data_IF_455177864583
#
_entry.id   IF_455177864583
#
_cell.length_a   1.000
_cell.length_b   1.000
_cell.length_c   1.000
_cell.angle_alpha   90.00
_cell.angle_beta   90.00
_cell.angle_gamma   90.00
#
_symmetry.space_group_name_H-M   'P 1'
#
loop_
_entity.id
_entity.type
_entity.pdbx_description
1 polymer ?
#
# COMPACT_ATOMS: atom_id res chain seq x y z
N UNK A 1 24.32 -1.31 -6.77
CA UNK A 1 23.30 -1.04 -6.37
C UNK A 1 22.42 -1.51 -7.28
N UNK A 2 21.38 -2.59 -6.97
CA UNK A 2 20.35 -3.72 -7.98
C UNK A 2 19.32 -2.51 -7.94
N UNK A 3 19.07 -2.98 -9.64
CA UNK A 3 17.62 -1.75 -10.44
C UNK A 3 16.35 -2.21 -9.77
N UNK A 4 15.90 -3.21 -9.29
CA UNK A 4 14.60 -3.23 -8.20
C UNK A 4 14.95 -2.40 -6.69
N UNK A 5 16.57 -1.85 -6.03
CA UNK A 5 16.49 -1.03 -4.80
C UNK A 5 16.71 0.19 -5.02
N UNK A 6 17.17 0.68 -6.15
CA UNK A 6 16.83 2.26 -6.61
C UNK A 6 15.00 2.16 -6.60
N UNK A 7 14.55 1.71 -7.62
CA UNK A 7 13.31 1.43 -7.86
C UNK A 7 12.42 1.71 -6.55
N UNK A 8 12.66 0.93 -5.72
CA UNK A 8 12.25 0.77 -4.33
C UNK A 8 11.80 2.04 -3.70
N UNK A 9 13.75 2.72 -3.59
CA UNK A 9 13.75 3.68 -2.72
C UNK A 9 12.98 4.94 -3.63
N UNK A 10 12.97 5.31 -4.21
CA UNK A 10 12.10 6.14 -5.50
C UNK A 10 10.58 5.93 -4.98
N UNK A 11 10.17 4.91 -4.95
CA UNK A 11 8.92 4.40 -4.88
C UNK A 11 8.42 4.89 -3.06
N UNK A 12 9.51 4.70 -2.41
CA UNK A 12 9.47 5.20 -0.99
C UNK A 12 8.99 6.67 -0.98
N UNK A 13 10.02 7.10 -1.63
CA UNK A 13 10.55 8.54 -1.49
C UNK A 13 8.93 8.85 -1.93
N UNK A 14 8.54 8.54 -3.12
CA UNK A 14 7.07 8.98 -3.23
C UNK A 14 6.21 9.16 -2.19
N UNK A 15 5.91 7.59 -2.10
CA UNK A 15 5.15 7.41 -1.26
C UNK A 15 5.38 8.34 0.31
N UNK A 16 6.43 8.42 0.86
CA UNK A 16 6.79 9.23 1.95
C UNK A 16 5.70 10.74 1.88
N UNK A 17 6.11 11.54 0.78
CA UNK A 17 5.40 12.72 0.34
C UNK A 17 3.94 12.51 0.06
N UNK A 18 3.34 11.51 -0.47
CA UNK A 18 1.72 11.21 -0.66
C UNK A 18 1.87 11.29 0.63
N UNK A 19 2.05 10.19 1.65
CA UNK A 19 1.41 10.34 3.45
C UNK A 19 1.52 11.46 3.51
N UNK A 20 3.01 12.40 3.68
CA UNK A 20 2.77 13.58 4.00
C UNK A 20 1.67 14.56 3.71
N UNK A 21 1.06 14.53 2.75
CA UNK A 21 0.09 15.46 1.77
C UNK A 21 -1.05 15.11 2.34
N UNK A 22 -1.35 13.96 2.33
CA UNK A 22 -2.97 13.22 3.01
C UNK A 22 -2.56 13.76 4.28
N UNK A 23 -1.75 13.84 5.16
CA UNK A 23 -1.38 14.18 5.95
C UNK A 23 -1.94 15.85 6.41
N UNK A 24 -1.24 16.58 6.13
CA UNK A 24 -1.90 17.97 6.08
C UNK A 24 -2.98 18.02 5.58
N UNK A 25 -3.51 17.65 4.68
CA UNK A 25 -4.87 17.37 3.93
C UNK A 25 -5.98 17.22 4.94
N UNK A 26 -6.09 15.87 5.78
CA UNK A 26 -6.67 16.09 6.65
C UNK A 26 -6.85 17.13 7.94
N UNK A 27 -5.47 17.23 8.21
CA UNK A 27 -5.45 18.16 9.31
C UNK A 27 -6.01 19.38 9.10
N UNK A 28 -5.78 19.74 7.77
CA UNK A 28 -6.95 20.95 7.07
C UNK A 28 -8.34 21.09 7.56
N UNK A 29 -8.81 19.53 6.76
CA UNK A 29 -10.55 19.50 6.93
C UNK A 29 -10.68 19.59 8.38
N UNK A 30 -9.51 18.78 9.85
CA UNK A 30 -10.07 18.61 10.85
C UNK A 30 -10.18 20.18 11.02
N UNK A 31 -9.04 20.77 11.30
CA UNK A 31 -8.97 22.32 11.48
C UNK A 31 -10.37 23.22 11.20
N UNK A 32 -10.75 22.78 9.97
CA UNK A 32 -12.04 24.29 9.43
C UNK A 32 -13.31 23.91 10.06
N UNK A 33 -13.21 23.11 11.07
CA UNK A 33 -14.05 23.51 12.26
C UNK A 33 -13.71 23.99 13.73
N UNK A 34 -12.61 24.26 13.85
CA UNK A 34 -11.83 24.82 15.02
C UNK A 34 -11.67 26.27 14.71
N UNK A 35 -12.61 27.14 15.64
CA UNK A 35 -12.14 28.31 16.22
C UNK A 35 -10.35 29.05 16.12
N UNK A 36 -9.63 28.82 15.50
CA UNK A 36 -8.36 29.22 15.76
C UNK A 36 -7.12 29.04 14.35
N UNK A 37 -5.77 29.64 14.48
CA UNK A 37 -4.95 29.40 13.20
C UNK A 37 -4.60 28.32 13.86
N UNK A 38 -4.34 27.01 12.15
CA UNK A 38 -3.34 25.81 12.73
C UNK A 38 -1.98 25.80 13.22
N UNK A 39 -2.26 25.45 14.50
CA UNK A 39 -0.60 26.01 15.17
C UNK A 39 -0.08 24.42 15.17
N UNK A 40 1.29 24.33 14.45
CA UNK A 40 1.99 22.85 14.26
C UNK A 40 3.05 22.56 15.72
N UNK A 41 2.24 22.03 16.01
CA UNK A 41 2.74 21.22 17.29
C UNK A 41 4.18 20.23 17.21
N UNK A 42 4.58 19.61 18.04
CA UNK A 42 5.35 18.43 17.87
C UNK A 42 4.69 17.46 17.77
N UNK A 43 3.58 17.25 18.19
CA UNK A 43 2.65 16.47 18.35
C UNK A 43 2.03 16.27 17.04
N UNK A 44 1.37 17.49 16.28
CA UNK A 44 1.16 17.20 14.85
C UNK A 44 1.99 16.74 14.10
N UNK A 45 3.75 17.38 14.28
CA UNK A 45 4.65 16.86 13.37
C UNK A 45 4.92 15.52 13.82
N UNK A 46 4.65 14.83 14.72
CA UNK A 46 5.30 13.26 14.58
C UNK A 46 4.18 12.78 13.80
N UNK A 47 2.69 13.03 13.94
CA UNK A 47 1.51 12.08 13.12
C UNK A 47 1.68 12.99 12.20
N UNK A 48 2.40 13.70 11.50
CA UNK A 48 2.75 13.93 9.64
C UNK A 48 3.82 13.09 9.35
N UNK A 49 4.99 13.27 10.18
CA UNK A 49 6.19 12.09 9.74
C UNK A 49 5.71 10.77 9.87
N UNK A 50 4.75 9.89 10.96
CA UNK A 50 4.30 8.81 10.83
C UNK A 50 3.78 8.76 9.32
N UNK A 51 2.76 9.36 9.01
CA UNK A 51 2.24 9.36 7.80
C UNK A 51 2.63 9.39 6.54
N UNK A 52 3.78 9.74 6.78
CA UNK A 52 5.17 10.17 5.28
C UNK A 52 5.63 8.90 5.36
N UNK A 53 5.95 8.32 7.08
CA UNK A 53 6.80 6.74 7.13
C UNK A 53 6.31 5.80 6.73
N UNK A 54 4.31 5.74 6.87
CA UNK A 54 3.21 5.03 6.67
C UNK A 54 3.32 4.79 5.13
N UNK A 55 3.41 5.81 4.36
CA UNK A 55 3.18 6.37 2.94
C UNK A 55 4.19 5.43 2.17
N UNK A 56 5.88 5.51 2.58
CA UNK A 56 6.67 5.20 2.45
C UNK A 56 6.82 3.51 2.37
N UNK A 57 6.53 2.59 3.31
CA UNK A 57 6.55 1.77 3.61
C UNK A 57 5.66 0.53 2.50
N UNK A 58 4.23 0.76 2.09
CA UNK A 58 3.49 -0.13 0.61
C UNK A 58 3.98 0.66 -0.50
N UNK A 59 4.49 1.93 -0.63
CA UNK A 59 4.84 1.87 -2.08
C UNK A 59 5.94 1.50 -2.33
N UNK A 60 7.05 1.78 -1.06
CA UNK A 60 8.47 1.07 -1.54
C UNK A 60 8.49 -0.74 -1.54
N UNK A 61 7.27 -1.26 -0.65
CA UNK A 61 7.48 -2.41 -0.70
C UNK A 61 6.41 -3.01 -2.06
N UNK A 62 6.08 -2.30 -2.77
CA UNK A 62 5.71 -2.43 -4.33
C UNK A 62 6.58 -2.93 -5.12
N UNK A 63 7.76 -3.10 -5.05
CA UNK A 63 8.56 -3.65 -5.76
C UNK A 63 8.89 -5.16 -5.86
N UNK A 64 8.06 -5.97 -4.62
CA UNK A 64 8.31 -7.31 -4.55
C UNK A 64 7.20 -7.73 -5.86
N UNK A 65 6.48 -7.00 -6.30
CA UNK A 65 5.99 -7.75 -7.59
C UNK A 65 6.49 -7.40 -9.03
N UNK A 66 7.84 -6.57 -8.92
CA UNK A 66 8.84 -7.15 -9.99
C UNK A 66 9.53 -7.82 -10.08
N UNK A 67 9.83 -8.80 -8.97
CA UNK A 67 10.76 -9.84 -9.10
C UNK A 67 9.52 -11.38 -9.60
N UNK A 68 10.47 -11.48 -10.67
CA UNK A 68 9.86 -12.27 -11.32
C UNK A 68 9.42 -13.72 -11.28
N UNK A 69 11.10 -13.92 -10.08
CA UNK A 69 10.97 -15.44 -9.75
C UNK A 69 10.09 -15.57 -8.63
N UNK A 70 9.32 -14.61 -8.12
CA UNK A 70 7.99 -14.87 -7.35
C UNK A 70 6.92 -14.94 -7.45
N UNK A 71 6.07 -15.44 -6.98
CA UNK A 71 4.60 -16.49 -7.38
C UNK A 71 3.89 -15.17 -7.03
N UNK A 72 2.64 -14.24 -7.84
CA UNK A 72 1.81 -13.41 -7.18
C UNK A 72 1.71 -13.48 -6.21
N UNK A 73 1.08 -14.62 -5.39
CA UNK A 73 0.56 -15.03 -3.67
C UNK A 73 1.72 -14.85 -2.70
N UNK A 74 3.12 -14.91 -3.16
CA UNK A 74 3.87 -14.71 -2.57
C UNK A 74 4.36 -13.41 -2.53
N UNK A 75 4.70 -12.37 -3.41
CA UNK A 75 4.46 -11.10 -3.82
C UNK A 75 3.41 -10.26 -2.97
N UNK A 76 2.32 -10.76 -3.24
CA UNK A 76 1.15 -10.25 -2.39
C UNK A 76 1.35 -10.41 -0.39
N UNK A 77 1.11 -11.89 -0.29
CA UNK A 77 1.60 -12.08 0.94
C UNK A 77 2.58 -11.58 1.42
N UNK A 78 4.20 -10.90 1.23
CA UNK A 78 5.28 -10.17 1.74
C UNK A 78 5.07 -9.46 1.71
N UNK A 79 3.94 -8.14 0.54
CA UNK A 79 3.53 -7.04 0.80
C UNK A 79 2.82 -6.58 1.67
N UNK A 80 1.96 -7.55 1.82
CA UNK A 80 0.89 -7.62 3.00
C UNK A 80 1.30 -7.50 4.18
N UNK A 81 2.08 -8.58 4.73
CA UNK A 81 3.19 -8.46 6.03
C UNK A 81 4.02 -6.94 5.93
N UNK A 82 4.72 -6.71 5.38
CA UNK A 82 5.60 -5.72 5.78
C UNK A 82 4.90 -4.39 5.59
N UNK A 83 3.30 -4.24 4.94
CA UNK A 83 2.50 -3.10 4.94
C UNK A 83 1.94 -2.93 6.59
N UNK A 84 0.83 -4.02 6.78
CA UNK A 84 0.44 -4.65 8.12
C UNK A 84 1.45 -4.47 9.25
N UNK A 85 2.74 -4.74 9.11
CA UNK A 85 3.62 -4.52 10.64
C UNK A 85 4.45 -3.12 10.55
N UNK A 86 4.33 -2.47 9.65
CA UNK A 86 4.56 -1.05 9.70
C UNK A 86 3.28 0.04 9.85
N UNK A 87 2.19 -0.58 10.15
CA UNK A 87 0.98 0.16 10.34
C UNK A 87 0.24 -0.55 11.61
N UNK A 88 1.03 -1.80 12.52
CA UNK A 88 0.85 -2.07 13.93
C UNK A 88 2.44 -0.82 14.65
N UNK A 89 3.72 -1.03 14.12
CA UNK A 89 4.52 -0.29 14.58
C UNK A 89 4.53 1.38 14.52
N UNK A 90 3.38 1.62 13.54
CA UNK A 90 3.35 3.33 13.40
C UNK A 90 2.07 3.17 14.78
N UNK A 91 1.24 2.72 14.82
CA UNK A 91 -0.10 2.79 16.06
C UNK A 91 0.60 2.34 17.26
N UNK A 92 1.75 1.77 17.34
CA UNK A 92 2.41 1.47 18.79
C UNK A 92 2.74 2.83 19.28
N UNK A 93 3.38 3.16 18.10
CA UNK A 93 4.45 4.68 18.08
C UNK A 93 3.61 6.13 18.72
N UNK A 94 2.35 5.72 17.48
CA UNK A 94 1.62 7.18 17.98
C UNK A 94 0.54 6.81 19.64
N UNK A 95 0.53 5.62 19.98
CA UNK A 95 -0.40 5.37 21.28
C UNK A 95 -1.32 4.79 20.64
N UNK A 96 -1.80 4.91 19.24
CA UNK A 96 -2.93 3.95 18.93
C UNK A 96 -3.15 2.34 19.42
N UNK A 97 -2.32 1.99 20.08
CA UNK A 97 -2.70 0.52 20.05
C UNK A 97 -3.21 0.27 21.87
N UNK A 98 -4.62 0.50 21.59
CA UNK A 98 -5.52 0.21 22.60
C UNK A 98 -6.38 -0.66 22.52
N UNK A 99 -5.92 -2.07 23.23
CA UNK A 99 -6.14 -3.20 22.85
C UNK A 99 -7.55 -3.23 23.37
N UNK A 100 -7.69 -2.64 24.50
CA UNK A 100 -9.26 -1.99 25.02
C UNK A 100 -10.44 -1.28 24.44
N UNK A 101 -10.00 -0.83 23.08
CA UNK A 101 -10.48 0.45 22.68
C UNK A 101 -11.33 -0.71 21.00
N UNK A 102 -12.29 -1.06 21.03
CA UNK A 102 -13.15 -1.52 19.84
C UNK A 102 -13.11 -0.72 18.40
N UNK A 103 -12.86 0.73 18.39
CA UNK A 103 -12.39 1.25 17.65
C UNK A 103 -10.89 0.83 16.67
N UNK A 104 -10.18 0.56 17.61
CA UNK A 104 -9.04 0.13 16.64
C UNK A 104 -9.32 -1.42 16.04
N UNK A 105 -10.11 -2.19 16.51
CA UNK A 105 -10.31 -3.47 15.70
C UNK A 105 -11.17 -3.31 14.76
N UNK A 106 -12.15 -2.49 15.22
CA UNK A 106 -12.55 -1.82 13.67
C UNK A 106 -12.01 -1.75 12.59
N UNK A 107 -10.90 -0.33 12.59
CA UNK A 107 -10.01 0.26 11.67
C UNK A 107 -9.00 -0.89 11.30
N UNK A 108 -8.65 -2.18 12.05
CA UNK A 108 -7.77 -2.78 12.14
C UNK A 108 -8.52 -3.78 10.81
N UNK A 109 -9.77 -4.34 10.64
CA UNK A 109 -10.10 -5.46 9.99
C UNK A 109 -10.45 -4.51 8.74
N UNK A 110 -11.26 -2.89 8.86
CA UNK A 110 -11.74 -2.18 7.71
C UNK A 110 -10.37 -2.28 7.13
N UNK A 111 -8.89 -2.34 7.39
CA UNK A 111 -7.58 -1.96 6.49
C UNK A 111 -7.86 -3.62 5.81
N UNK A 112 -7.67 -4.42 6.63
CA UNK A 112 -7.72 -6.18 6.09
C UNK A 112 -8.68 -6.29 5.33
N UNK A 113 -9.99 -5.65 5.52
CA UNK A 113 -10.77 -6.19 4.33
C UNK A 113 -10.86 -5.00 3.42
N UNK A 114 -10.10 -3.93 3.21
CA UNK A 114 -9.96 -2.83 2.05
C UNK A 114 -8.72 -3.57 1.09
N UNK A 115 -7.39 -4.33 1.72
CA UNK A 115 -6.72 -4.85 1.20
C UNK A 115 -6.60 -5.93 0.43
N UNK A 116 -7.93 -6.68 1.20
CA UNK A 116 -8.26 -8.21 0.85
C UNK A 116 -8.79 -7.83 -0.73
N UNK A 117 -10.29 -6.53 -0.58
CA UNK A 117 -10.60 -6.48 -2.13
C UNK A 117 -10.17 -5.74 -2.92
N UNK A 118 -9.09 -4.81 -2.56
CA UNK A 118 -8.12 -4.34 -3.57
C UNK A 118 -6.97 -5.49 -4.37
N UNK A 119 -6.49 -6.39 -3.72
CA UNK A 119 -5.77 -7.94 -4.11
C UNK A 119 -7.16 -8.74 -4.92
N UNK A 120 -8.07 -9.32 -4.37
CA UNK A 120 -9.32 -9.31 -5.29
C UNK A 120 -9.51 -9.39 -6.83
N UNK A 121 -9.73 -7.89 -6.29
CA UNK A 121 -10.15 -7.38 -7.93
C UNK A 121 -9.30 -7.12 -8.97
N UNK A 122 -7.69 -7.12 -8.04
CA UNK A 122 -6.70 -7.29 -9.15
C UNK A 122 -5.90 -8.51 -10.06
N UNK A 123 -6.77 -9.55 -8.87
CA UNK A 123 -6.39 -10.98 -9.06
C UNK A 123 -7.27 -11.20 -9.93
N UNK A 124 -8.66 -10.85 -10.15
CA UNK A 124 -9.60 -11.71 -11.33
C UNK A 124 -9.57 -11.06 -12.47
N UNK A 125 -8.94 -9.45 -13.11
CA UNK A 125 -8.13 -8.33 -13.48
C UNK A 125 -6.82 -9.78 -14.47
N UNK A 126 -6.02 -9.68 -13.43
CA UNK A 126 -4.87 -10.26 -14.14
C UNK A 126 -5.17 -11.75 -13.82
N UNK A 127 -5.47 -12.41 -13.88
CA UNK A 127 -6.67 -14.14 -14.21
C UNK A 127 -7.05 -13.78 -15.42
N UNK A 128 -7.53 -12.78 -15.73
CA UNK A 128 -8.55 -12.64 -17.18
C UNK A 128 -7.44 -12.00 -17.99
N UNK A 129 -6.73 -11.05 -17.89
CA UNK A 129 -6.17 -11.11 -18.71
C UNK A 129 -4.86 -12.11 -19.32
N UNK A 130 -3.91 -13.19 -18.68
CA UNK A 130 -3.23 -14.18 -18.68
C UNK A 130 -4.07 -15.23 -19.39
N UNK A 131 -5.24 -15.13 -19.00
CA UNK A 131 -6.38 -16.41 -19.81
C UNK A 131 -6.34 -15.80 -21.42
N UNK A 132 -6.26 -14.25 -21.53
CA UNK A 132 -6.77 -14.04 -22.83
C UNK A 132 -5.39 -14.28 -23.92
N UNK A 133 -4.63 -14.06 -23.06
CA UNK A 133 -3.13 -14.13 -23.73
C UNK A 133 -2.88 -15.15 -24.11
N UNK A 134 -2.98 -16.27 -23.20
CA UNK A 134 -2.46 -18.06 -23.43
C UNK A 134 -3.48 -18.27 -24.90
N UNK A 135 -4.53 -17.97 -24.60
CA UNK A 135 -5.63 -18.53 -26.26
C UNK A 135 -4.88 -17.65 -27.48
N UNK A 136 -4.55 -16.20 -27.45
CA UNK A 136 -4.28 -15.31 -28.43
C UNK A 136 -3.43 -16.81 -28.98
N UNK A 137 -2.12 -16.70 -27.82
CA UNK A 137 -1.20 -17.36 -28.11
C UNK A 137 -1.23 -18.70 -29.09
N UNK A 138 -2.36 -20.11 -28.34
CA UNK A 138 -2.63 -21.27 -28.68
C UNK A 138 -3.39 -21.00 -30.34
N UNK A 139 -4.10 -19.92 -30.29
CA UNK A 139 -4.89 -19.71 -32.00
C UNK A 139 -3.56 -19.23 -32.88
N UNK A 140 -2.82 -18.48 -32.55
CA UNK A 140 -1.33 -18.12 -33.32
C UNK A 140 -0.50 -19.32 -33.65
N UNK A 141 -0.64 -20.33 -32.37
CA UNK A 141 0.12 -21.41 -32.96
C UNK A 141 -0.52 -22.37 -33.78
N UNK A 142 -1.73 -22.47 -33.54
CA UNK A 142 -3.22 -23.36 -34.44
C UNK A 142 -2.51 -22.94 -36.04
N UNK A 143 -3.09 -21.86 -35.94
CA UNK A 143 -2.84 -21.31 -37.48
C UNK A 143 -1.26 -21.71 -38.56
N UNK A 144 -0.18 -21.42 -37.23
CA UNK A 144 0.89 -21.70 -37.83
C UNK A 144 0.95 -23.08 -38.55
N UNK A 145 0.66 -24.33 -38.34
CA UNK A 145 0.26 -25.60 -38.28
C UNK A 145 -0.25 -25.78 -39.44
N UNK A 146 -0.75 -25.02 -39.83
CA UNK A 146 -1.97 -25.20 -40.84
C UNK A 146 -1.55 -24.91 -42.31
N UNK A 147 -0.22 -23.84 -42.16
CA UNK A 147 0.16 -23.07 -43.46
C UNK A 147 1.76 -23.57 -43.17
#
# INVERSE_FOLDING_TARGET
MNRLIKKGIVLATIGFWIGLAIGVFISFLANGNADGPMVFTGEIFLKLLAGGIYGAIPMGGSVMYEIEEWSIFRATATHFVITFSGFIILAAVQGWLRLDNPVFWIISVAFQVCYFLIWLFNYLAYRKYIREMNDDIRAIRSNKQIN
#
